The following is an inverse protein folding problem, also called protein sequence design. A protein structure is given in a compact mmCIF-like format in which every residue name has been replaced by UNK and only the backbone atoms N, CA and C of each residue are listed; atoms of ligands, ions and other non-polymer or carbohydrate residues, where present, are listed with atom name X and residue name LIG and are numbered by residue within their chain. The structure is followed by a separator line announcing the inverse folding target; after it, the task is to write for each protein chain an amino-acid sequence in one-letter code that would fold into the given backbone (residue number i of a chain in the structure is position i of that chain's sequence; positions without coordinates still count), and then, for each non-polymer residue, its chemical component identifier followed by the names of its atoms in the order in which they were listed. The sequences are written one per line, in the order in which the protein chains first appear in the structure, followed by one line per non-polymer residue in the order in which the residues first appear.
data_IF_422247094422
#
_entry.id   IF_422247094422
#
_cell.length_a   1.000
_cell.length_b   1.000
_cell.length_c   1.000
_cell.angle_alpha   90.00
_cell.angle_beta   90.00
_cell.angle_gamma   90.00
#
_symmetry.space_group_name_H-M   'P 1'
#
loop_
_entity.id
_entity.type
_entity.pdbx_description
1 polymer ?
#
# COMPACT_ATOMS: atom_id res chain seq x y z
N UNK A 1 11.24 2.94 -23.35
CA UNK A 1 9.85 2.84 -22.67
C UNK A 1 9.29 1.52 -23.19
N UNK A 2 8.35 1.11 -22.65
CA UNK A 2 7.45 -0.24 -22.64
C UNK A 2 6.38 -0.37 -22.09
N UNK A 3 5.13 -0.01 -22.80
CA UNK A 3 5.02 -0.24 -23.98
C UNK A 3 5.28 1.30 -25.01
N UNK A 4 5.76 0.76 -26.22
CA UNK A 4 6.14 2.33 -27.01
C UNK A 4 4.52 3.00 -27.24
N UNK A 5 4.61 4.13 -28.15
CA UNK A 5 3.19 4.37 -28.25
C UNK A 5 2.41 4.18 -29.28
N UNK A 6 2.64 3.60 -30.25
CA UNK A 6 1.61 2.82 -31.05
C UNK A 6 1.48 1.43 -30.57
N UNK A 7 2.05 0.87 -29.62
CA UNK A 7 1.69 -0.28 -28.87
C UNK A 7 0.20 0.60 -27.78
N UNK A 8 0.71 1.67 -27.31
CA UNK A 8 -0.80 2.26 -26.39
C UNK A 8 -1.50 3.01 -27.29
N UNK A 9 -1.53 3.61 -28.54
CA UNK A 9 -2.70 4.16 -29.36
C UNK A 9 -3.35 2.74 -29.85
N UNK A 10 -2.74 1.31 -29.91
CA UNK A 10 -3.60 0.25 -30.11
C UNK A 10 -4.82 -0.22 -28.96
N UNK A 11 -4.03 -0.22 -27.62
CA UNK A 11 -4.74 -0.29 -26.06
C UNK A 11 -5.43 0.41 -25.51
N UNK A 12 -5.66 1.98 -25.96
CA UNK A 12 -6.26 3.31 -25.79
C UNK A 12 -7.84 2.94 -25.77
N UNK A 13 -8.09 2.38 -26.55
CA UNK A 13 -9.49 2.12 -26.90
C UNK A 13 -10.67 1.08 -25.73
N UNK A 14 -9.84 -0.02 -25.45
CA UNK A 14 -10.28 -1.19 -24.88
C UNK A 14 -9.86 -0.67 -22.98
N UNK A 15 -8.93 0.51 -22.61
CA UNK A 15 -8.71 0.53 -21.33
C UNK A 15 -8.72 2.08 -20.99
N UNK A 16 -8.93 2.79 -19.77
CA UNK A 16 -8.74 3.89 -19.20
C UNK A 16 -7.51 4.02 -18.44
N UNK A 17 -6.91 3.36 -18.11
CA UNK A 17 -5.42 3.52 -17.75
C UNK A 17 -4.40 2.47 -18.49
N UNK A 18 -3.04 3.19 -18.92
CA UNK A 18 -2.10 2.23 -19.29
C UNK A 18 -0.66 2.99 -18.60
N UNK A 19 0.00 1.58 -18.01
CA UNK A 19 0.77 1.55 -17.14
C UNK A 19 2.18 1.87 -18.15
N UNK A 20 2.64 2.92 -18.38
CA UNK A 20 4.42 3.19 -19.13
C UNK A 20 5.78 2.40 -18.21
N UNK A 21 6.40 1.78 -18.37
CA UNK A 21 7.40 1.36 -17.73
C UNK A 21 8.66 2.05 -18.62
N UNK A 22 9.68 1.78 -17.69
CA UNK A 22 11.35 2.10 -17.80
C UNK A 22 12.10 1.05 -16.63
N UNK A 23 12.78 0.26 -17.43
CA UNK A 23 13.72 -0.21 -16.26
C UNK A 23 15.28 0.24 -16.61
N UNK A 24 15.79 0.72 -14.94
CA UNK A 24 16.94 0.81 -14.73
C UNK A 24 17.86 -0.35 -13.82
N UNK A 25 18.84 0.18 -13.98
CA UNK A 25 19.99 -0.93 -13.07
C UNK A 25 19.76 -0.41 -11.71
N UNK A 26 19.95 -1.31 -10.72
CA UNK A 26 19.58 -1.59 -8.96
C UNK A 26 20.94 -1.75 -8.60
N UNK A 27 22.93 -1.33 -8.96
CA UNK A 27 23.89 -2.36 -8.88
C UNK A 27 24.46 -1.12 -7.49
N UNK A 28 23.51 0.29 -7.65
CA UNK A 28 24.29 0.91 -6.13
C UNK A 28 23.20 1.61 -5.48
N UNK A 29 21.73 1.25 -5.22
CA UNK A 29 21.13 1.20 -4.62
C UNK A 29 19.73 0.37 -3.96
N UNK A 30 19.51 0.56 -2.74
CA UNK A 30 18.40 -0.48 -2.20
C UNK A 30 17.25 0.48 -2.18
N UNK A 31 16.24 -1.15 -1.90
CA UNK A 31 15.01 0.08 -1.60
C UNK A 31 15.02 0.69 -0.24
N UNK A 32 15.29 0.41 0.63
CA UNK A 32 15.13 1.61 2.25
C UNK A 32 16.04 2.90 1.51
N UNK A 33 17.22 2.99 0.68
CA UNK A 33 17.57 4.06 -0.27
C UNK A 33 16.70 5.13 -1.01
N UNK A 34 15.79 4.14 -1.66
CA UNK A 34 14.63 4.89 -2.17
C UNK A 34 13.46 5.02 -1.76
N UNK A 35 13.34 4.17 -0.25
CA UNK A 35 12.36 4.88 0.78
C UNK A 35 12.96 6.56 0.80
N UNK A 36 13.92 6.58 1.42
CA UNK A 36 14.83 7.94 1.57
C UNK A 36 14.54 8.99 1.07
N UNK A 37 14.71 8.63 -0.41
CA UNK A 37 14.65 9.39 -1.09
C UNK A 37 13.31 10.02 -1.76
N UNK A 38 12.31 9.18 -1.77
CA UNK A 38 10.93 9.46 -1.87
C UNK A 38 10.30 10.29 -0.63
N UNK A 39 10.98 10.43 0.61
CA UNK A 39 10.53 11.02 1.75
C UNK A 39 10.56 12.31 1.99
N UNK A 40 12.09 12.51 0.87
CA UNK A 40 12.88 14.12 0.73
C UNK A 40 11.38 14.90 0.01
N UNK A 41 10.94 14.13 -1.15
CA UNK A 41 10.19 15.03 -2.07
C UNK A 41 8.98 14.85 -1.86
N UNK A 42 7.95 14.32 -0.94
CA UNK A 42 6.73 13.44 -0.27
C UNK A 42 6.82 13.29 0.71
N UNK A 43 5.50 13.91 1.60
CA UNK A 43 4.75 13.43 2.47
C UNK A 43 3.73 12.08 2.72
N UNK A 44 3.76 11.59 1.88
CA UNK A 44 2.84 10.25 1.59
C UNK A 44 3.34 9.42 0.63
N UNK A 45 4.02 8.32 1.43
CA UNK A 45 4.76 7.65 0.24
C UNK A 45 4.98 6.10 1.11
N UNK A 46 4.84 4.98 0.62
CA UNK A 46 4.69 3.72 0.91
C UNK A 46 6.30 2.75 0.62
N UNK A 47 6.49 1.89 0.90
CA UNK A 47 7.48 0.69 1.11
C UNK A 47 6.65 -0.55 1.29
N UNK A 48 6.78 -1.76 0.45
CA UNK A 48 6.11 -3.31 0.69
C UNK A 48 7.37 -4.03 0.24
N UNK A 49 7.65 -4.75 1.49
CA UNK A 49 8.36 -5.13 1.19
C UNK A 49 8.45 -6.72 1.69
N UNK A 50 9.18 -7.87 1.45
CA UNK A 50 9.08 -9.49 1.79
C UNK A 50 9.95 -9.59 2.74
N UNK A 51 9.94 -9.78 3.91
CA UNK A 51 11.35 -10.22 4.69
C UNK A 51 11.82 -11.97 4.08
N UNK A 52 10.92 -12.89 3.95
CA UNK A 52 11.17 -14.02 3.66
C UNK A 52 11.52 -14.71 1.89
N UNK A 53 12.67 -14.60 1.89
CA UNK A 53 13.41 -14.97 0.48
C UNK A 53 12.89 -16.43 -0.03
N UNK A 54 12.20 -16.13 -0.97
CA UNK A 54 11.77 -16.79 -2.01
C UNK A 54 12.10 -16.51 -3.37
N UNK A 55 12.22 -17.12 -4.54
CA UNK A 55 12.25 -16.76 -5.77
C UNK A 55 10.70 -15.99 -6.18
N UNK A 56 10.06 -16.51 -5.39
CA UNK A 56 8.58 -16.35 -5.89
C UNK A 56 7.64 -14.92 -4.96
N UNK A 57 7.86 -15.45 -3.62
CA UNK A 57 7.58 -14.51 -2.84
C UNK A 57 8.21 -13.21 -2.33
N UNK A 58 9.42 -13.41 -2.43
CA UNK A 58 9.97 -11.66 -2.05
C UNK A 58 10.85 -11.38 -2.96
N UNK A 59 10.72 -11.81 -4.30
CA UNK A 59 11.49 -11.38 -5.26
C UNK A 59 11.24 -9.85 -5.23
N UNK A 60 10.12 -9.16 -5.14
CA UNK A 60 10.27 -7.35 -5.17
C UNK A 60 9.81 -6.87 -3.89
N UNK A 61 10.43 -5.52 -4.01
CA UNK A 61 9.97 -3.97 -3.51
C UNK A 61 9.45 -3.70 -4.31
N UNK A 62 8.12 -2.99 -3.58
CA UNK A 62 7.26 -1.81 -3.81
C UNK A 62 7.36 -0.72 -3.52
N UNK A 63 7.61 0.30 -3.88
CA UNK A 63 7.54 1.64 -3.31
C UNK A 63 6.30 3.08 -4.18
N UNK A 64 5.84 3.49 -3.87
CA UNK A 64 4.92 4.84 -4.59
C UNK A 64 4.77 5.69 -3.22
N UNK A 65 5.02 7.12 -3.84
CA UNK A 65 4.87 8.46 -3.26
C UNK A 65 3.47 9.24 -4.12
N UNK A 66 2.93 10.02 -3.68
CA UNK A 66 2.09 11.05 -3.99
C UNK A 66 1.07 10.44 -4.81
N UNK A 67 0.40 10.26 -3.55
CA UNK A 67 -1.07 9.39 -4.40
C UNK A 67 -2.06 10.58 -4.63
N UNK A 68 -2.40 9.74 -6.06
CA UNK A 68 -3.42 10.94 -6.46
C UNK A 68 -4.76 11.01 -6.05
N UNK A 69 -5.03 9.78 -4.86
CA UNK A 69 -6.32 10.03 -4.27
C UNK A 69 -6.26 9.50 -3.15
N UNK A 70 -7.00 9.45 -2.00
CA UNK A 70 -7.24 8.75 -0.47
C UNK A 70 -8.44 8.90 -0.21
N UNK A 71 -8.78 7.58 0.38
CA UNK A 71 -10.55 7.16 0.58
C UNK A 71 -10.09 6.39 2.07
N UNK A 72 -11.12 7.26 2.92
CA UNK A 72 -11.22 6.91 4.09
C UNK A 72 -12.38 6.31 4.57
N UNK A 73 -12.87 5.49 5.27
CA UNK A 73 -13.79 4.98 6.13
C UNK A 73 -13.80 5.01 7.34
N UNK A 74 -15.04 5.71 8.10
CA UNK A 74 -14.88 5.52 9.88
C UNK A 74 -16.38 5.60 10.17
N UNK A 75 -16.82 4.04 10.57
CA UNK A 75 -17.93 3.94 10.65
C UNK A 75 -18.99 3.68 9.57
N UNK A 76 -19.11 3.66 8.49
CA UNK A 76 -19.98 3.20 6.99
C UNK A 76 -19.81 5.16 6.46
N UNK A 77 -19.08 6.31 7.18
CA UNK A 77 -18.98 7.08 6.44
C UNK A 77 -17.77 7.08 5.84
N UNK A 78 -17.75 7.29 4.42
CA UNK A 78 -16.63 7.29 3.59
C UNK A 78 -16.24 8.85 3.01
N UNK A 79 -14.83 8.83 2.98
CA UNK A 79 -14.43 10.14 2.84
C UNK A 79 -13.61 10.34 1.42
N UNK A 80 -13.68 10.80 0.50
CA UNK A 80 -12.92 10.55 -0.57
C UNK A 80 -12.10 12.10 -0.99
N UNK A 81 -10.51 12.11 -0.94
CA UNK A 81 -10.04 13.30 -0.96
C UNK A 81 -9.05 12.58 -2.63
N UNK A 82 -9.51 14.15 -2.93
CA UNK A 82 -9.35 14.07 -4.64
C UNK A 82 -9.05 15.71 -5.35
N UNK A 83 -7.22 15.92 -5.92
CA UNK A 83 -7.18 17.12 -6.44
C UNK A 83 -7.50 17.93 -5.88
N UNK A 84 -7.10 17.77 -4.15
CA UNK A 84 -7.54 18.99 -3.21
C UNK A 84 -8.84 19.14 -2.37
N UNK A 85 -10.11 18.59 -3.23
CA UNK A 85 -11.38 18.50 -2.84
C UNK A 85 -11.70 16.84 -1.69
N UNK A 86 -12.79 17.58 -0.97
CA UNK A 86 -12.83 16.16 -0.05
C UNK A 86 -14.34 16.26 -0.57
N UNK A 87 -14.76 14.95 -0.50
CA UNK A 87 -16.42 14.71 -0.63
C UNK A 87 -16.68 13.29 0.04
N UNK A 88 -17.88 13.25 0.88
CA UNK A 88 -18.36 12.29 1.54
C UNK A 88 -19.50 11.60 1.26
N UNK A 89 -19.87 10.11 1.71
CA UNK A 89 -20.73 9.21 1.54
C UNK A 89 -20.68 8.14 2.44
N UNK A 90 -22.24 8.51 3.05
CA UNK A 90 -22.38 7.50 4.23
C UNK A 90 -22.89 6.10 3.79
N UNK A 91 -23.01 4.87 3.56
CA UNK A 91 -22.96 3.42 3.64
C UNK A 91 -22.64 2.69 4.25
N UNK A 92 -23.51 1.63 4.34
CA UNK A 92 -23.58 0.47 4.87
C UNK A 92 -22.56 -0.31 4.55
N UNK A 93 -22.27 -0.55 2.96
CA UNK A 93 -21.41 -1.38 1.99
C UNK A 93 -20.16 -0.54 1.79
N UNK A 94 -19.18 0.17 2.25
CA UNK A 94 -18.05 0.75 2.44
C UNK A 94 -17.20 0.46 1.30
N UNK A 95 -17.42 -1.30 0.96
CA UNK A 95 -16.12 -1.94 -0.06
C UNK A 95 -16.65 -1.22 -1.68
N UNK A 96 -17.79 -1.06 -1.61
CA UNK A 96 -18.82 -0.57 -3.02
C UNK A 96 -18.24 0.45 -3.51
N UNK A 97 -17.67 1.40 -2.72
CA UNK A 97 -17.04 2.17 -2.69
C UNK A 97 -16.10 2.54 -3.90
N UNK A 98 -14.56 1.94 -3.31
CA UNK A 98 -13.52 1.09 -3.27
C UNK A 98 -13.75 0.88 -5.03
N UNK A 99 -15.09 0.05 -5.35
CA UNK A 99 -14.89 -0.63 -6.12
C UNK A 99 -15.19 -0.12 -7.31
N UNK A 100 -16.54 0.92 -6.95
CA UNK A 100 -16.71 1.82 -8.02
C UNK A 100 -15.57 2.56 -8.55
N UNK A 101 -15.08 3.38 -7.58
CA UNK A 101 -13.70 4.07 -8.40
C UNK A 101 -12.82 3.27 -9.13
N UNK A 102 -12.64 2.41 -8.68
CA UNK A 102 -11.70 1.36 -9.54
C UNK A 102 -12.18 0.65 -10.89
N UNK A 103 -13.51 1.01 -11.56
CA UNK A 103 -13.95 0.91 -12.65
C UNK A 103 -13.42 1.83 -13.66
N UNK A 104 -13.12 3.15 -12.96
CA UNK A 104 -12.98 4.19 -13.77
C UNK A 104 -11.19 3.59 -14.04
N UNK A 105 -10.68 2.63 -13.37
CA UNK A 105 -9.25 2.58 -13.82
C UNK A 105 -8.55 0.87 -14.50
N UNK A 106 -9.64 0.42 -15.53
CA UNK A 106 -9.33 -0.51 -16.23
C UNK A 106 -8.31 -0.52 -16.89
N UNK A 107 -7.18 -1.14 -16.14
CA UNK A 107 -5.64 -1.49 -16.82
C UNK A 107 -5.50 -2.86 -17.86
N UNK A 108 -4.41 -3.01 -18.52
CA UNK A 108 -4.21 -4.35 -18.94
C UNK A 108 -2.81 -4.78 -18.39
N UNK A 109 -3.15 -5.90 -18.58
CA UNK A 109 -1.79 -6.63 -17.79
C UNK A 109 -1.21 -7.06 -18.84
N UNK A 110 0.70 -6.26 -19.01
CA UNK A 110 1.68 -5.91 -19.59
C UNK A 110 2.58 -7.36 -19.66
N UNK A 111 3.27 -8.45 -20.19
CA UNK A 111 3.99 -9.17 -19.85
C UNK A 111 5.10 -8.43 -19.71
N UNK A 112 6.22 -9.31 -18.80
CA UNK A 112 7.51 -8.36 -18.22
C UNK A 112 7.12 -7.26 -17.37
N UNK A 113 6.10 -7.06 -16.80
CA UNK A 113 6.21 -6.10 -15.46
C UNK A 113 5.68 -6.75 -14.38
N UNK A 114 6.38 -6.31 -13.59
CA UNK A 114 5.71 -6.46 -12.01
C UNK A 114 4.54 -6.98 -11.99
N UNK A 115 4.18 -7.82 -11.05
CA UNK A 115 2.72 -8.03 -10.60
C UNK A 115 1.85 -6.69 -9.93
N UNK A 116 2.31 -6.03 -9.67
CA UNK A 116 2.24 -4.95 -8.72
C UNK A 116 2.45 -3.42 -9.48
N UNK A 117 1.37 -2.41 -10.19
CA UNK A 117 1.89 -1.70 -11.56
C UNK A 117 1.18 -0.18 -10.84
N UNK A 118 0.20 -0.66 -9.87
CA UNK A 118 -0.53 0.93 -9.12
C UNK A 118 -1.55 0.45 -8.75
N UNK A 119 -2.06 1.15 -8.28
CA UNK A 119 -3.60 0.87 -7.31
C UNK A 119 -3.92 1.25 -6.37
N UNK A 120 -4.48 0.91 -5.66
CA UNK A 120 -4.65 1.13 -3.49
C UNK A 120 -3.90 0.30 -2.96
N UNK A 121 -3.10 1.45 -2.08
CA UNK A 121 -2.29 0.99 -1.06
C UNK A 121 -2.62 1.71 0.09
N UNK A 122 -3.06 1.00 1.47
CA UNK A 122 -3.26 0.90 2.80
C UNK A 122 -3.63 -0.16 3.94
N UNK A 123 -4.57 -0.07 4.70
CA UNK A 123 -4.95 -0.35 5.23
C UNK A 123 -6.35 -0.86 5.25
N UNK A 124 -6.97 -2.22 5.80
CA UNK A 124 -8.27 -2.65 6.35
C UNK A 124 -7.79 -2.95 7.71
N UNK A 125 -8.80 -2.20 8.47
CA UNK A 125 -8.90 -2.45 9.86
C UNK A 125 -9.57 -3.94 10.23
N UNK A 126 -8.98 -4.59 11.36
CA UNK A 126 -10.17 -6.21 11.58
C UNK A 126 -11.58 -5.79 12.01
N UNK A 127 -11.85 -4.84 12.54
CA UNK A 127 -13.14 -4.67 12.40
C UNK A 127 -14.07 -4.05 11.15
N UNK A 128 -13.62 -4.51 9.96
CA UNK A 128 -14.25 -4.41 8.24
C UNK A 128 -15.03 -5.68 8.42
N UNK A 129 -14.83 -6.83 9.14
CA UNK A 129 -15.48 -8.19 8.84
C UNK A 129 -16.98 -8.00 9.72
N UNK A 130 -17.28 -6.46 10.52
CA UNK A 130 -18.90 -6.52 10.89
C UNK A 130 -19.24 -5.78 9.94
N UNK A 131 -18.79 -6.08 8.41
CA UNK A 131 -19.53 -5.40 7.35
C UNK A 131 -20.17 -6.63 6.77
N UNK A 132 -19.32 -7.18 6.64
CA UNK A 132 -19.21 -8.81 6.03
C UNK A 132 -20.18 -9.76 6.37
N UNK A 133 -20.30 -9.85 8.32
CA UNK A 133 -20.95 -10.54 9.26
C UNK A 133 -21.65 -9.33 10.52
N UNK A 134 -22.81 -9.09 10.08
CA UNK A 134 -23.72 -7.96 10.90
C UNK A 134 -23.77 -8.88 12.53
N UNK A 135 -24.17 -10.16 12.35
CA UNK A 135 -24.09 -10.82 13.72
C UNK A 135 -23.13 -10.58 14.45
N UNK A 136 -22.17 -10.20 14.52
CA UNK A 136 -20.83 -9.83 15.13
C UNK A 136 -20.65 -8.55 15.75
N UNK A 137 -20.76 -8.42 17.28
CA UNK A 137 -20.59 -7.13 18.13
C UNK A 137 -19.35 -6.81 17.94
N UNK A 138 -18.97 -6.40 17.26
CA UNK A 138 -17.43 -5.18 17.07
C UNK A 138 -17.38 -4.33 17.48
N UNK A 139 -16.68 -4.61 18.55
CA UNK A 139 -16.24 -2.91 19.42
C UNK A 139 -15.32 -1.95 18.19
N UNK A 140 -16.27 -0.88 18.18
CA UNK A 140 -15.57 0.35 17.80
C UNK A 140 -14.26 0.61 18.15
N UNK A 141 -13.23 0.62 17.00
CA UNK A 141 -11.98 1.26 17.23
C UNK A 141 -11.25 2.11 16.82
N UNK A 142 -9.98 2.61 17.68
CA UNK A 142 -9.64 4.43 17.19
C UNK A 142 -9.44 4.36 15.97
N UNK A 143 -8.76 3.13 15.07
CA UNK A 143 -8.74 3.60 13.51
C UNK A 143 -9.84 3.68 12.68
N UNK A 144 -9.46 3.94 11.37
CA UNK A 144 -10.21 3.84 10.02
C UNK A 144 -10.40 2.93 9.91
N UNK A 145 -12.03 2.29 9.31
CA UNK A 145 -12.41 1.21 9.10
C UNK A 145 -11.25 1.00 7.94
N UNK A 146 -11.10 1.85 6.92
CA UNK A 146 -10.01 1.52 5.87
C UNK A 146 -9.77 2.70 5.92
N UNK A 147 -7.83 2.97 5.55
CA UNK A 147 -7.39 4.16 4.82
C UNK A 147 -6.76 3.69 4.00
N UNK A 148 -7.18 4.15 2.79
CA UNK A 148 -6.74 3.71 1.30
C UNK A 148 -6.06 5.10 0.60
N UNK A 149 -4.69 5.08 -0.27
CA UNK A 149 -4.27 5.69 -1.44
C UNK A 149 -4.38 4.76 -2.35
N UNK A 150 -4.83 5.81 -3.63
CA UNK A 150 -4.72 5.88 -4.98
C UNK A 150 -3.41 6.09 -5.57
N UNK A 151 -2.21 5.17 -5.77
CA UNK A 151 -0.78 5.57 -6.30
C UNK A 151 -1.18 4.93 -8.21
N UNK A 152 -0.77 6.00 -8.53
CA UNK A 152 -0.64 5.99 -10.12
C UNK A 152 0.96 5.41 -10.28
N UNK A 153 1.89 5.77 -9.70
CA UNK A 153 3.28 5.61 -9.93
C UNK A 153 4.22 4.55 -8.89
N UNK A 154 4.41 3.79 -9.29
CA UNK A 154 5.02 2.71 -8.32
C UNK A 154 6.59 2.38 -8.99
N UNK A 155 7.31 2.29 -8.35
CA UNK A 155 9.04 2.24 -8.62
C UNK A 155 8.88 0.39 -7.94
N UNK A 156 9.36 -0.46 -8.18
CA UNK A 156 9.54 -1.89 -8.28
C UNK A 156 10.59 -2.17 -7.97
N UNK A 157 11.46 -2.50 -7.29
CA UNK A 157 12.80 -3.50 -7.57
C UNK A 157 12.63 -4.93 -7.20
N UNK A 158 13.48 -5.26 -8.01
CA UNK A 158 13.34 -6.50 -8.46
C UNK A 158 14.68 -7.18 -7.62
N UNK A 159 14.48 -7.89 -6.71
CA UNK A 159 15.83 -8.56 -5.94
C UNK A 159 17.03 -9.30 -6.67
N UNK A 160 15.61 -10.13 -7.87
CA UNK A 160 16.81 -11.04 -8.33
C UNK A 160 17.53 -10.98 -9.65
N UNK A 161 16.79 -9.72 -10.19
CA UNK A 161 17.36 -9.18 -11.64
C UNK A 161 18.05 -8.12 -11.38
N UNK A 162 18.36 -7.55 -10.03
CA UNK A 162 18.88 -6.25 -9.56
C UNK A 162 18.63 -5.20 -10.99
N UNK A 163 17.37 -5.36 -11.13
CA UNK A 163 16.67 -3.86 -11.62
C UNK A 163 15.89 -2.89 -10.88
N UNK A 164 15.63 -1.84 -11.26
CA UNK A 164 14.20 -0.92 -11.27
C UNK A 164 13.37 -0.80 -12.03
N UNK A 165 12.11 -1.16 -11.90
CA UNK A 165 10.97 -0.49 -13.14
C UNK A 165 10.35 0.63 -12.38
N UNK A 166 10.03 1.69 -13.24
CA UNK A 166 9.81 2.89 -13.25
C UNK A 166 8.45 3.00 -14.32
N UNK A 167 7.38 2.85 -12.98
CA UNK A 167 5.95 2.64 -14.06
C UNK A 167 4.70 4.12 -13.50
N UNK A 168 4.64 4.77 -14.50
CA UNK A 168 3.35 5.31 -14.16
C UNK A 168 2.57 4.88 -14.86
N UNK A 169 1.38 4.97 -14.57
CA UNK A 169 0.25 4.77 -15.45
C UNK A 169 -0.64 6.47 -15.92
N UNK A 170 -0.46 5.86 -17.43
CA UNK A 170 -1.15 6.82 -17.83
C UNK A 170 -2.82 7.22 -18.15
N UNK A 171 -3.61 8.04 -18.25
CA UNK A 171 -4.68 8.11 -18.95
C UNK A 171 -5.24 8.10 -20.02
N UNK A 172 -6.02 7.73 -20.62
CA UNK A 172 -6.42 7.05 -22.39
C UNK A 172 -6.97 8.41 -22.92
N UNK A 173 -7.62 8.83 -22.35
CA UNK A 173 -8.66 10.40 -22.87
C UNK A 173 -7.64 11.36 -24.23
N UNK A 174 -6.37 11.55 -23.95
CA UNK A 174 -5.51 11.94 -24.16
C UNK A 174 -3.73 11.50 -24.54
N UNK A 175 -3.95 9.96 -25.35
CA UNK A 175 -2.74 9.43 -25.74
C UNK A 175 -1.33 10.50 -25.74
N UNK A 176 -1.53 11.00 -26.47
CA UNK A 176 -0.19 11.53 -27.05
C UNK A 176 0.54 12.52 -26.04
N UNK A 177 -0.38 13.59 -25.59
CA UNK A 177 -0.16 14.26 -24.15
C UNK A 177 -0.04 13.36 -23.11
N UNK A 178 -0.76 12.44 -22.17
CA UNK A 178 -0.82 11.62 -21.59
C UNK A 178 0.84 10.74 -21.53
N UNK A 179 1.08 10.58 -22.34
CA UNK A 179 2.47 9.42 -22.76
C UNK A 179 3.42 10.57 -22.72
N UNK A 180 3.43 11.60 -23.51
CA UNK A 180 4.78 12.77 -23.13
C UNK A 180 4.29 13.18 -21.53
N UNK A 181 3.66 13.45 -20.73
CA UNK A 181 4.11 13.45 -19.48
C UNK A 181 4.31 12.15 -18.69
N UNK A 182 3.72 11.36 -19.05
CA UNK A 182 4.69 9.18 -18.22
C UNK A 182 5.71 9.41 -18.63
N UNK A 183 5.86 10.15 -19.68
CA UNK A 183 7.85 10.09 -20.12
C UNK A 183 8.49 11.07 -19.11
N UNK A 184 8.01 12.09 -19.39
CA UNK A 184 8.65 12.79 -18.33
C UNK A 184 8.79 12.82 -16.85
N UNK A 185 8.08 12.37 -15.90
CA UNK A 185 7.59 11.86 -15.01
C UNK A 185 8.60 10.58 -14.77
N UNK A 186 8.86 9.30 -15.79
CA UNK A 186 9.80 8.34 -15.08
C UNK A 186 10.94 9.14 -15.26
N UNK A 187 11.82 9.78 -16.61
CA UNK A 187 12.91 10.82 -16.29
C UNK A 187 13.23 11.48 -15.15
N UNK A 188 12.05 11.97 -14.58
CA UNK A 188 12.44 12.75 -13.30
C UNK A 188 12.35 11.91 -12.24
N UNK A 189 11.87 10.42 -12.24
CA UNK A 189 12.00 9.70 -11.46
C UNK A 189 13.02 9.15 -11.63
N UNK A 190 13.77 8.64 -12.56
CA UNK A 190 14.86 7.98 -12.46
C UNK A 190 16.26 9.25 -12.57
N UNK A 191 16.29 10.44 -12.39
CA UNK A 191 16.87 11.88 -12.17
C UNK A 191 17.08 11.28 -10.68
N UNK A 192 15.93 11.57 -10.02
CA UNK A 192 16.08 11.19 -8.57
C UNK A 192 16.50 10.76 -8.01
N UNK A 193 15.79 9.10 -8.42
CA UNK A 193 16.91 7.81 -7.54
C UNK A 193 18.40 7.67 -8.15
N UNK A 194 19.00 8.73 -9.26
CA UNK A 194 20.45 8.85 -9.37
C UNK A 194 21.02 10.27 -8.41
N UNK A 195 20.22 11.02 -7.95
CA UNK A 195 20.52 12.45 -7.02
C UNK A 195 21.17 11.80 -5.65
N UNK A 196 21.78 12.78 -5.16
CA UNK A 196 22.54 12.49 -3.49
C UNK A 196 21.27 12.36 -2.86
N UNK A 197 19.89 13.76 -3.17
CA UNK A 197 18.90 13.61 -2.29
C UNK A 197 18.17 12.85 -1.49
N UNK A 198 18.47 12.83 0.03
CA UNK A 198 17.44 11.74 0.99
C UNK A 198 16.98 12.59 2.09
N UNK A 199 15.72 12.26 2.72
CA UNK A 199 15.92 12.70 3.77
C UNK A 199 16.57 12.19 5.23
N UNK A 200 16.80 12.70 6.18
CA UNK A 200 17.33 12.48 7.03
C UNK A 200 16.22 11.61 8.26
N UNK A 201 16.29 10.39 8.14
CA UNK A 201 15.31 9.39 9.13
C UNK A 201 16.06 9.35 11.13
N UNK A 202 14.93 10.55 11.30
CA UNK A 202 15.41 11.07 12.97
C UNK A 202 15.26 9.46 13.58
N UNK A 203 16.93 8.52 14.29
CA UNK A 203 16.60 7.72 14.85
C UNK A 203 16.42 8.21 16.61
N UNK A 204 15.26 7.76 16.97
CA UNK A 204 15.02 8.19 18.77
C UNK A 204 16.07 6.99 19.34
N UNK A 205 16.90 7.86 19.93
CA UNK A 205 17.69 7.28 21.11
C UNK A 205 17.16 7.08 22.14
N UNK A 206 16.08 7.55 23.04
CA UNK A 206 14.72 7.57 23.70
C UNK A 206 14.71 5.75 24.11
N UNK A 207 14.85 5.23 25.47
CA UNK A 207 14.68 4.02 25.88
C UNK A 207 12.66 4.35 25.91
N UNK A 208 12.39 3.03 25.42
CA UNK A 208 10.77 3.22 25.25
C UNK A 208 10.20 1.88 26.32
N UNK A 209 9.63 2.30 27.26
CA UNK A 209 8.91 1.57 28.39
C UNK A 209 6.95 1.09 27.56
N UNK A 210 7.30 -0.25 27.69
CA UNK A 210 5.94 -0.90 27.29
C UNK A 210 5.38 -1.35 28.34
N UNK A 211 3.86 -0.31 28.47
CA UNK A 211 2.80 -1.09 29.46
C UNK A 211 2.17 -2.30 28.59
N UNK A 212 1.88 -3.53 29.55
CA UNK A 212 1.15 -4.39 29.27
C UNK A 212 -0.20 -4.97 29.60
N UNK A 213 -1.40 -4.78 28.56
CA UNK A 213 -2.81 -4.63 29.32
C UNK A 213 -3.31 -6.24 29.87
N UNK A 214 -2.34 -7.11 30.05
CA UNK A 214 -2.62 -8.61 30.74
C UNK A 214 -1.35 -9.04 31.40
N UNK A 215 -1.00 -9.55 32.33
CA UNK A 215 -0.07 -9.81 33.12
C UNK A 215 0.46 -11.44 32.66
N UNK A 216 1.44 -12.03 33.08
CA UNK A 216 2.21 -13.26 33.01
C UNK A 216 1.31 -13.84 33.21
N UNK A 217 0.42 -14.05 34.03
CA UNK A 217 0.01 -15.31 35.05
C UNK A 217 -1.43 -15.42 34.65
N UNK A 218 -2.23 -14.03 33.93
CA UNK A 218 -3.26 -14.14 33.46
C UNK A 218 -3.38 -14.11 32.10
N UNK A 219 -2.37 -14.38 31.00
CA UNK A 219 -1.82 -14.48 30.21
C UNK A 219 -2.33 -16.27 30.09
N UNK A 220 -1.15 -17.09 31.11
CA UNK A 220 -0.73 -18.04 31.27
C UNK A 220 -2.38 -18.71 31.09
N UNK A 221 -2.92 -18.30 32.05
CA UNK A 221 -4.63 -18.90 32.58
C UNK A 221 -5.43 -19.00 30.88
N UNK A 222 -5.50 -17.70 30.49
CA UNK A 222 -6.17 -17.81 29.28
C UNK A 222 -5.52 -18.86 28.21
N UNK A 223 -4.87 -19.39 28.03
CA UNK A 223 -3.89 -20.36 27.71
C UNK A 223 -4.52 -21.33 27.99
N UNK A 224 -4.24 -21.63 29.14
CA UNK A 224 -4.85 -22.95 29.62
C UNK A 224 -6.19 -23.15 30.08
N UNK A 225 -6.83 -22.43 29.72
CA UNK A 225 -8.61 -22.49 29.58
C UNK A 225 -8.86 -22.76 27.78
N UNK A 226 -7.83 -22.19 27.39
CA UNK A 226 -7.76 -22.17 25.91
C UNK A 226 -8.30 -23.54 25.32
N UNK A 227 -6.76 -24.28 25.98
CA UNK A 227 -6.69 -25.53 25.91
C UNK A 227 -7.69 -26.34 26.17
N UNK A 228 -8.26 -26.20 27.53
CA UNK A 228 -9.34 -27.19 27.99
C UNK A 228 -10.78 -26.98 26.76
N UNK A 229 -11.34 -25.91 26.38
CA UNK A 229 -11.71 -25.97 24.91
C UNK A 229 -11.38 -26.88 24.00
N UNK A 230 -10.48 -26.49 23.71
CA UNK A 230 -9.76 -27.62 22.38
C UNK A 230 -10.21 -28.86 22.81
N UNK A 231 -9.52 -29.54 23.68
CA UNK A 231 -10.38 -30.92 24.43
C UNK A 231 -11.29 -31.05 24.57
N UNK A 232 -12.17 -30.17 24.66
CA UNK A 232 -13.53 -30.03 24.79
C UNK A 232 -14.52 -30.38 23.13
N UNK A 233 -13.09 -29.99 22.11
CA UNK A 233 -14.07 -29.99 20.86
C UNK A 233 -14.85 -28.80 20.28
N UNK A 234 -14.68 -27.90 21.29
CA UNK A 234 -15.61 -26.23 21.02
C UNK A 234 -14.78 -25.40 20.01
N UNK A 235 -13.54 -25.84 19.96
CA UNK A 235 -12.80 -25.17 18.83
C UNK A 235 -11.69 -26.14 18.50
N UNK A 236 -10.71 -25.56 17.67
CA UNK A 236 -9.72 -26.37 17.08
C UNK A 236 -8.41 -25.65 17.15
N UNK A 237 -8.56 -24.41 16.82
CA UNK A 237 -7.59 -23.55 16.97
C UNK A 237 -8.20 -22.08 17.45
N UNK A 238 -7.17 -21.30 18.51
CA UNK A 238 -7.29 -19.77 19.25
C UNK A 238 -6.16 -19.05 18.81
N UNK A 239 -5.99 -17.90 18.48
CA UNK A 239 -5.02 -16.97 18.57
C UNK A 239 -5.12 -16.05 20.12
N UNK A 240 -4.63 -16.44 21.05
CA UNK A 240 -4.49 -15.37 22.15
C UNK A 240 -4.16 -14.53 22.43
N UNK A 241 -4.26 -13.27 22.51
CA UNK A 241 -3.18 -11.96 22.59
C UNK A 241 -3.00 -11.30 23.05
N UNK A 242 -1.84 -10.66 23.32
CA UNK A 242 -1.64 -8.86 24.42
C UNK A 242 -1.13 -7.86 23.79
N UNK A 243 -1.47 -6.49 24.66
CA UNK A 243 -1.12 -5.71 23.57
C UNK A 243 -0.53 -5.18 24.36
N UNK A 244 0.74 -4.65 24.15
CA UNK A 244 2.01 -3.49 24.61
C UNK A 244 1.77 -2.14 24.40
N UNK A 245 1.46 -1.25 24.89
CA UNK A 245 1.57 0.36 24.54
C UNK A 245 2.39 0.65 25.46
N UNK A 246 2.93 1.86 24.53
CA UNK A 246 3.99 2.99 24.42
C UNK A 246 3.68 4.19 24.17
N UNK A 247 4.08 5.49 25.09
CA UNK A 247 4.07 6.53 24.69
C UNK A 247 5.24 6.99 23.98
N UNK A 248 5.48 7.35 22.48
CA UNK A 248 6.35 7.87 21.68
C UNK A 248 6.29 9.59 21.94
N UNK A 249 7.21 9.71 22.60
CA UNK A 249 7.69 11.54 22.58
C UNK A 249 8.05 11.56 21.35
N UNK A 250 7.47 12.86 20.62
CA UNK A 250 7.79 13.32 19.16
C UNK A 250 9.54 13.49 19.24
N UNK A 251 9.01 12.93 17.99
CA UNK A 251 11.02 12.92 17.21
C UNK A 251 11.15 13.75 16.64
#
# INVERSE_FOLDING_TARGET
MYPDCDEILKMAPDYDIIPVCREIYADVITPITLLRKLAAVSKRYYLLESVEGGEKWGRYSFLGFDPVMRVKCSCGKVTIEKDGEETEKVTDKPLEVLREILKDYKAPRLAGLPPFAGGFVGYFAYAMIGYAEPKLKIKKGTFNDYDMMLFDKVIAYDHLKQKISIIVNMKTDKVMENYGKATAQIQDLANLIRSQQTADIPVSKSKIDFTCNVSKEEYCKLVEKTKEYIVDGDIFQAVISRQFSSRMREV
#
